data_IF_439924675638
#
_entry.id   IF_439924675638
#
_cell.length_a   1.000
_cell.length_b   1.000
_cell.length_c   1.000
_cell.angle_alpha   90.00
_cell.angle_beta   90.00
_cell.angle_gamma   90.00
#
_symmetry.space_group_name_H-M   'P 1'
#
loop_
_entity.id
_entity.type
_entity.pdbx_description
1 polymer ?
#
# COMPACT_ATOMS: atom_id res chain seq x y z
N UNK A 1 -12.62 -6.59 -37.18
CA UNK A 1 -12.44 -4.99 -36.80
C UNK A 1 -12.38 -4.80 -35.57
N UNK A 2 -12.01 -5.04 -34.12
CA UNK A 2 -11.95 -4.34 -33.14
C UNK A 2 -10.98 -5.29 -31.93
N UNK A 3 -9.65 -5.17 -32.65
CA UNK A 3 -8.65 -6.03 -31.61
C UNK A 3 -7.44 -4.40 -31.33
N UNK A 4 -7.82 -3.53 -31.13
CA UNK A 4 -6.49 -2.57 -31.20
C UNK A 4 -7.14 -1.11 -30.09
N UNK A 5 -8.20 -1.53 -29.27
CA UNK A 5 -8.51 -0.81 -28.51
C UNK A 5 -8.25 -1.27 -26.90
N UNK A 6 -7.61 -2.07 -27.12
CA UNK A 6 -6.82 -2.40 -25.30
C UNK A 6 -5.74 -1.14 -25.36
N UNK A 7 -6.50 0.44 -25.17
CA UNK A 7 -5.81 1.21 -24.25
C UNK A 7 -5.44 1.16 -23.11
N UNK A 8 -4.43 1.09 -22.84
CA UNK A 8 -3.57 1.23 -21.96
C UNK A 8 -4.06 1.91 -20.07
N UNK A 9 -5.26 0.82 -19.76
CA UNK A 9 -5.69 1.05 -18.63
C UNK A 9 -4.50 0.13 -18.18
N UNK A 10 -3.86 1.41 -17.65
CA UNK A 10 -2.78 0.64 -16.20
C UNK A 10 -3.96 0.83 -15.22
N UNK A 11 -3.40 -0.50 -14.61
CA UNK A 11 -4.06 -1.20 -13.26
C UNK A 11 -3.63 -0.78 -11.75
N UNK A 12 -3.83 -1.09 -11.20
CA UNK A 12 -3.63 -1.08 -10.10
C UNK A 12 -2.65 -1.99 -9.85
N UNK A 13 -2.47 -3.30 -9.95
CA UNK A 13 -1.44 -4.46 -10.40
C UNK A 13 -0.08 -3.92 -10.92
N UNK A 14 -0.64 -2.94 -12.25
CA UNK A 14 1.08 -2.35 -12.34
C UNK A 14 1.65 -1.48 -11.49
N UNK A 15 0.69 -0.28 -10.67
CA UNK A 15 1.37 0.27 -9.81
C UNK A 15 2.00 -0.30 -8.38
N UNK A 16 1.40 -1.16 -8.05
CA UNK A 16 1.90 -2.69 -7.25
C UNK A 16 3.18 -3.06 -7.57
N UNK A 17 3.32 -3.56 -9.10
CA UNK A 17 4.62 -4.36 -9.51
C UNK A 17 5.70 -3.09 -9.13
N UNK A 18 4.92 -2.16 -10.20
CA UNK A 18 6.24 -1.03 -9.64
C UNK A 18 6.61 -0.69 -8.22
N UNK A 19 5.83 -0.99 -7.22
CA UNK A 19 6.19 -0.72 -6.33
C UNK A 19 7.12 -1.67 -5.72
N UNK A 20 6.93 -3.09 -5.82
CA UNK A 20 7.80 -4.13 -5.67
C UNK A 20 9.17 -3.89 -6.45
N UNK A 21 9.38 -3.72 -7.38
CA UNK A 21 10.33 -3.14 -8.32
C UNK A 21 11.43 -2.03 -7.61
N UNK A 22 10.89 -1.14 -7.07
CA UNK A 22 11.36 -0.03 -6.57
C UNK A 22 11.76 -0.17 -5.35
N UNK A 23 11.11 -0.94 -4.62
CA UNK A 23 11.38 -1.45 -3.13
C UNK A 23 12.31 -2.66 -2.86
N UNK A 24 12.64 -3.28 -4.33
CA UNK A 24 13.83 -3.91 -4.45
C UNK A 24 13.45 -5.92 -3.66
N UNK A 25 12.41 -5.59 -3.61
CA UNK A 25 11.77 -7.08 -2.49
C UNK A 25 12.27 -8.41 -2.91
N UNK A 26 13.25 -8.70 -2.66
CA UNK A 26 13.77 -10.12 -3.41
C UNK A 26 13.42 -10.83 -2.16
N UNK A 27 13.35 -12.17 -3.30
CA UNK A 27 13.42 -13.50 -2.14
C UNK A 27 14.64 -13.75 -1.51
N UNK A 28 14.77 -13.72 -0.15
CA UNK A 28 16.05 -13.77 0.37
C UNK A 28 16.84 -15.34 0.73
N UNK A 29 16.08 -16.31 -0.01
CA UNK A 29 15.83 -17.87 0.25
C UNK A 29 16.90 -18.30 -0.83
N UNK A 30 18.61 -18.55 -0.25
CA UNK A 30 19.16 -19.54 -1.23
C UNK A 30 18.34 -21.27 -1.22
N UNK A 31 17.75 -20.96 -0.52
CA UNK A 31 17.46 -22.56 0.16
C UNK A 31 16.09 -23.69 -1.52
N UNK A 32 15.92 -23.98 -1.85
CA UNK A 32 14.53 -24.97 -2.88
C UNK A 32 13.49 -25.35 -1.64
N UNK A 33 13.30 -24.53 -0.99
CA UNK A 33 12.29 -23.90 -0.35
C UNK A 33 10.82 -23.24 -1.36
N UNK A 34 9.94 -23.62 -1.76
CA UNK A 34 9.22 -22.62 -1.67
C UNK A 34 8.94 -21.46 -1.14
N UNK A 35 9.52 -20.73 -1.78
CA UNK A 35 8.78 -18.86 -1.06
C UNK A 35 8.27 -18.02 -1.67
N UNK A 36 7.03 -18.17 -1.32
CA UNK A 36 5.83 -16.88 -1.73
C UNK A 36 5.83 -15.68 -1.18
N UNK A 37 6.24 -14.71 -2.47
CA UNK A 37 5.59 -13.16 -2.04
C UNK A 37 4.05 -13.17 -1.27
N UNK A 38 3.96 -13.00 -0.11
CA UNK A 38 2.23 -12.35 0.85
C UNK A 38 2.40 -10.84 0.20
N UNK A 39 1.45 -10.27 -0.12
CA UNK A 39 0.94 -9.13 -0.21
C UNK A 39 -0.46 -8.72 0.33
N UNK A 40 -0.62 -8.48 0.72
CA UNK A 40 -1.67 -7.90 1.81
C UNK A 40 -1.97 -6.31 1.20
N UNK A 41 -3.55 -6.36 0.15
CA UNK A 41 -3.79 -5.12 0.09
C UNK A 41 -5.09 -4.79 0.93
N UNK A 42 -5.34 -3.56 1.02
CA UNK A 42 -6.72 -2.74 1.90
C UNK A 42 -7.17 -1.68 0.84
N UNK A 43 -8.62 -1.90 1.13
CA UNK A 43 -8.87 -1.33 -0.25
C UNK A 43 -9.13 -2.22 -1.49
N UNK A 44 -10.32 -1.57 -2.56
CA UNK A 44 -9.95 -2.50 -3.75
C UNK A 44 -11.74 -2.18 -3.87
N UNK A 45 -12.37 -1.48 -4.69
CA UNK A 45 -13.61 -1.46 -5.30
C UNK A 45 -13.61 -3.04 -6.97
N UNK A 46 -13.63 -4.24 -6.28
CA UNK A 46 -13.27 -5.32 -7.42
C UNK A 46 -14.52 -5.08 -8.28
N UNK A 47 -15.56 -4.77 -8.12
CA UNK A 47 -16.86 -4.52 -9.17
C UNK A 47 -16.69 -3.29 -10.03
N UNK A 48 -16.11 -1.92 -9.42
CA UNK A 48 -15.76 -1.16 -10.62
C UNK A 48 -14.36 -1.01 -11.32
N UNK A 49 -13.93 -1.61 -10.74
CA UNK A 49 -12.10 -1.95 -11.69
C UNK A 49 -12.39 -2.66 -12.57
N UNK A 50 -13.54 -3.48 -13.23
CA UNK A 50 -13.37 -4.14 -14.41
C UNK A 50 -12.58 -5.18 -15.03
N UNK A 51 -11.92 -5.46 -14.32
CA UNK A 51 -11.17 -6.89 -14.04
C UNK A 51 -11.01 -7.90 -13.73
N UNK A 52 -11.28 -9.72 -14.12
CA UNK A 52 -10.84 -10.54 -13.26
C UNK A 52 -10.10 -10.41 -12.50
N UNK A 53 -9.98 -11.02 -11.46
CA UNK A 53 -8.94 -10.82 -10.38
C UNK A 53 -7.71 -11.10 -11.02
N UNK A 54 -7.30 -12.20 -11.78
CA UNK A 54 -6.40 -13.16 -12.54
C UNK A 54 -5.86 -11.86 -13.49
N UNK A 55 -6.19 -10.63 -14.13
CA UNK A 55 -6.31 -9.67 -15.04
C UNK A 55 -5.43 -8.90 -13.80
N UNK A 56 -5.47 -8.64 -12.93
CA UNK A 56 -5.53 -7.35 -12.25
C UNK A 56 -4.51 -7.68 -11.51
N UNK A 57 -4.26 -8.96 -11.15
CA UNK A 57 -2.69 -8.91 -10.33
C UNK A 57 -1.67 -9.80 -11.40
N UNK A 58 -2.33 -10.06 -12.34
CA UNK A 58 -1.18 -11.02 -13.41
C UNK A 58 0.45 -10.05 -13.30
N UNK A 59 0.56 -8.63 -13.54
CA UNK A 59 1.61 -7.81 -12.92
C UNK A 59 2.56 -8.06 -11.78
N UNK A 60 1.98 -8.22 -10.92
CA UNK A 60 2.49 -8.76 -9.58
C UNK A 60 2.95 -9.80 -9.31
N UNK A 61 2.28 -10.99 -10.13
CA UNK A 61 2.45 -12.15 -10.05
C UNK A 61 3.92 -12.40 -10.97
N UNK A 62 3.76 -11.80 -12.08
CA UNK A 62 5.24 -11.96 -12.94
C UNK A 62 6.58 -10.87 -12.55
N UNK A 63 6.33 -9.90 -11.91
CA UNK A 63 7.56 -9.04 -10.70
C UNK A 63 7.81 -10.06 -9.92
N UNK A 64 7.18 -10.59 -9.14
CA UNK A 64 7.79 -11.26 -8.08
C UNK A 64 8.71 -12.51 -8.41
N UNK A 65 8.24 -13.13 -9.55
CA UNK A 65 8.85 -14.00 -10.13
C UNK A 65 10.42 -13.61 -10.89
N UNK A 66 10.26 -12.67 -11.30
CA UNK A 66 11.55 -11.65 -11.80
C UNK A 66 12.24 -11.75 -10.81
N UNK A 67 11.93 -10.95 -9.32
CA UNK A 67 12.41 -10.88 -8.09
C UNK A 67 12.70 -11.77 -7.30
N UNK A 68 12.78 -13.70 -8.29
CA UNK A 68 13.47 -14.26 -7.50
C UNK A 68 12.78 -15.17 -6.67
N UNK A 69 11.04 -14.98 -6.23
CA UNK A 69 9.70 -15.66 -5.29
C UNK A 69 9.58 -16.71 -6.56
N UNK A 70 8.76 -17.68 -5.54
CA UNK A 70 8.26 -19.06 -6.43
C UNK A 70 7.08 -18.90 -6.91
N UNK A 71 6.38 -17.86 -6.35
CA UNK A 71 4.85 -17.79 -6.04
C UNK A 71 3.98 -16.52 -5.61
N UNK A 72 3.25 -15.87 -5.39
CA UNK A 72 2.60 -14.77 -5.12
C UNK A 72 1.30 -15.66 -4.32
N UNK A 73 0.90 -15.28 -2.79
CA UNK A 73 -0.24 -14.93 -2.23
C UNK A 73 -0.69 -13.40 -1.91
N UNK A 74 -1.62 -13.10 -2.61
CA UNK A 74 -2.61 -11.73 -2.40
C UNK A 74 -3.98 -12.00 -1.52
N UNK A 75 -4.37 -11.33 -0.28
CA UNK A 75 -5.43 -10.86 0.49
C UNK A 75 -5.69 -9.78 -0.02
N UNK A 76 -7.22 -9.39 -0.58
CA UNK A 76 -7.83 -8.31 -1.03
C UNK A 76 -8.66 -8.37 0.26
N UNK A 77 -8.82 -7.30 1.47
CA UNK A 77 -9.49 -7.32 2.34
C UNK A 77 -9.76 -5.57 2.55
N UNK A 78 -11.80 -5.42 2.20
CA UNK A 78 -12.46 -4.35 2.44
C UNK A 78 -13.48 -4.67 2.84
N UNK A 79 -14.63 -3.75 3.11
CA UNK A 79 -15.92 -3.72 3.53
C UNK A 79 -16.59 -4.45 2.48
N UNK A 80 -16.76 -3.81 1.49
CA UNK A 80 -17.19 -3.87 0.04
C UNK A 80 -16.70 -5.35 -0.70
N UNK A 81 -15.79 -6.01 -0.09
CA UNK A 81 -15.12 -7.05 -1.45
C UNK A 81 -16.29 -8.23 -0.81
N UNK A 82 -16.32 -9.30 -1.57
CA UNK A 82 -17.03 -10.34 -1.74
C UNK A 82 -16.15 -10.99 -1.25
N UNK A 83 -16.61 -12.17 -0.29
CA UNK A 83 -15.34 -13.17 0.28
C UNK A 83 -15.34 -14.15 -0.92
N UNK A 84 -14.15 -14.46 -0.83
CA UNK A 84 -13.78 -15.40 -2.45
C UNK A 84 -12.59 -16.03 -2.19
N UNK A 85 -12.39 -17.14 -3.17
CA UNK A 85 -10.76 -17.50 -2.87
C UNK A 85 -10.78 -18.02 -4.82
N UNK A 86 -9.85 -17.49 -5.63
CA UNK A 86 -9.16 -17.76 -6.59
C UNK A 86 -7.70 -18.28 -6.40
N UNK A 87 -7.85 -19.68 -7.06
CA UNK A 87 -6.51 -20.43 -6.84
C UNK A 87 -6.08 -20.71 -8.27
N UNK A 88 -5.23 -20.23 -9.25
CA UNK A 88 -5.04 -19.88 -10.48
C UNK A 88 -3.97 -21.35 -10.88
N UNK A 89 -2.66 -21.23 -9.60
CA UNK A 89 -2.00 -22.45 -9.43
C UNK A 89 -1.46 -22.77 -7.89
N UNK A 90 -0.86 -23.11 -8.02
CA UNK A 90 0.37 -23.82 -6.43
C UNK A 90 0.92 -22.49 -6.18
N UNK A 91 1.34 -21.89 -6.77
CA UNK A 91 2.33 -20.79 -6.91
C UNK A 91 1.39 -18.97 -7.38
N UNK A 92 -0.11 -19.04 -7.59
CA UNK A 92 -1.04 -17.90 -7.79
C UNK A 92 -1.99 -18.44 -7.06
N UNK A 93 -2.38 -17.44 -5.77
CA UNK A 93 -3.70 -17.32 -5.26
C UNK A 93 -4.21 -16.08 -4.64
N UNK A 94 -5.30 -16.00 -4.58
CA UNK A 94 -6.01 -14.48 -4.36
C UNK A 94 -7.00 -14.87 -3.21
N UNK A 95 -7.07 -14.47 -2.18
CA UNK A 95 -8.02 -14.56 -0.84
C UNK A 95 -8.74 -12.99 -1.17
N UNK A 96 -9.99 -13.55 -0.93
CA UNK A 96 -10.87 -11.90 -0.87
C UNK A 96 -11.32 -11.94 0.62
N UNK A 97 -11.49 -11.12 1.09
CA UNK A 97 -11.98 -11.11 2.67
C UNK A 97 -13.13 -9.83 2.81
N UNK A 98 -14.27 -10.09 3.17
CA UNK A 98 -14.96 -8.98 3.67
C UNK A 98 -15.17 -8.88 5.17
N UNK A 99 -14.23 -7.57 5.33
CA UNK A 99 -14.04 -7.07 6.79
C UNK A 99 -13.46 -5.65 6.73
N UNK A 100 -13.52 -4.85 7.84
CA UNK A 100 -12.21 -4.03 7.96
C UNK A 100 -11.01 -4.62 7.97
N UNK A 101 -9.91 -4.03 7.73
CA UNK A 101 -8.79 -4.90 7.74
C UNK A 101 -8.05 -5.38 9.17
N UNK A 102 -8.47 -4.28 10.44
CA UNK A 102 -8.47 -4.63 11.24
C UNK A 102 -9.00 -5.69 12.56
N UNK A 103 -10.36 -5.96 11.62
CA UNK A 103 -11.35 -7.13 12.17
C UNK A 103 -10.43 -8.06 11.71
N UNK A 104 -10.32 -8.07 10.27
CA UNK A 104 -9.89 -9.51 9.70
C UNK A 104 -8.30 -9.66 10.15
N UNK A 105 -7.28 -8.93 10.54
CA UNK A 105 -5.92 -9.34 11.16
C UNK A 105 -6.16 -10.24 11.97
N UNK A 106 -7.12 -9.65 13.40
CA UNK A 106 -6.99 -9.96 14.73
C UNK A 106 -7.78 -10.67 14.87
N UNK A 107 -8.98 -11.44 14.08
CA UNK A 107 -10.01 -12.67 13.71
C UNK A 107 -8.82 -13.95 13.09
N UNK A 108 -8.07 -13.41 11.93
CA UNK A 108 -7.32 -14.19 11.24
C UNK A 108 -6.20 -14.82 11.53
N UNK A 109 -5.16 -13.82 11.64
CA UNK A 109 -3.75 -14.24 11.86
C UNK A 109 -2.83 -14.56 13.26
N UNK A 110 -4.15 -14.87 14.40
CA UNK A 110 -4.36 -15.40 15.38
C UNK A 110 -4.67 -16.58 15.70
N UNK A 111 -5.52 -16.84 14.51
CA UNK A 111 -5.79 -18.44 14.78
C UNK A 111 -5.45 -19.37 13.59
N UNK A 112 -5.36 -18.53 12.20
CA UNK A 112 -5.08 -19.62 11.10
C UNK A 112 -3.63 -19.64 10.65
N UNK A 113 -3.23 -19.09 11.07
CA UNK A 113 -1.85 -19.13 10.53
C UNK A 113 -1.40 -18.37 9.69
N UNK A 114 -2.24 -17.51 9.30
CA UNK A 114 -1.64 -16.36 7.79
C UNK A 114 -0.28 -15.53 8.15
N UNK A 115 0.05 -15.49 6.83
CA UNK A 115 1.51 -15.37 6.64
C UNK A 115 1.51 -13.79 6.93
N UNK A 116 2.64 -12.96 7.43
CA UNK A 116 2.97 -12.06 7.79
C UNK A 116 3.48 -11.44 6.52
N UNK A 117 2.74 -10.18 5.96
CA UNK A 117 2.75 -9.91 4.68
C UNK A 117 4.60 -9.37 4.32
N UNK A 118 4.92 -9.65 3.32
CA UNK A 118 5.87 -8.68 2.87
C UNK A 118 6.49 -7.38 2.29
N UNK A 119 4.75 -6.76 2.24
CA UNK A 119 4.10 -5.25 1.51
C UNK A 119 2.84 -5.34 1.95
N UNK A 120 2.54 -4.37 2.33
CA UNK A 120 0.69 -3.96 2.15
C UNK A 120 0.91 -2.56 1.54
N UNK A 121 -0.24 -3.00 0.18
CA UNK A 121 -1.00 -1.94 -0.41
C UNK A 121 -1.68 -1.48 0.46
N UNK A 122 -2.21 -0.05 0.17
CA UNK A 122 -3.25 0.69 0.57
C UNK A 122 -3.87 0.97 -0.91
N UNK A 123 -4.76 0.89 -1.60
CA UNK A 123 -5.57 1.44 -2.50
C UNK A 123 -6.74 2.36 -2.50
N UNK A 124 -6.40 3.46 -2.75
CA UNK A 124 -7.25 4.56 -2.99
C UNK A 124 -7.85 4.54 -1.23
N UNK A 125 -7.42 4.31 -0.12
CA UNK A 125 -8.17 4.09 1.28
C UNK A 125 -9.02 5.74 1.35
N UNK A 126 -8.68 6.99 1.05
CA UNK A 126 -9.32 8.19 1.50
C UNK A 126 -8.75 7.95 3.19
N UNK A 127 -7.79 7.99 3.50
CA UNK A 127 -7.47 7.84 4.88
C UNK A 127 -7.90 8.82 5.85
N UNK A 128 -7.52 10.03 5.09
CA UNK A 128 -8.23 11.23 5.30
C UNK A 128 -9.71 11.40 5.57
N UNK A 129 -10.70 11.07 5.17
CA UNK A 129 -12.39 11.10 5.04
C UNK A 129 -13.25 10.24 5.78
N UNK A 130 -12.04 9.41 6.37
CA UNK A 130 -13.32 8.49 7.17
C UNK A 130 -11.99 7.46 8.67
N UNK A 131 -12.76 8.07 10.00
CA UNK A 131 -12.75 8.01 11.21
C UNK A 131 -12.51 6.03 10.94
N UNK A 132 -13.07 5.24 10.27
CA UNK A 132 -12.94 3.71 10.48
C UNK A 132 -11.79 2.86 9.88
N UNK A 133 -10.63 4.52 9.15
CA UNK A 133 -9.13 3.82 9.33
C UNK A 133 -8.60 3.96 10.49
N UNK A 134 -8.88 4.61 11.30
CA UNK A 134 -7.75 5.53 12.45
C UNK A 134 -7.28 3.69 12.86
N UNK A 135 -8.24 2.53 13.44
CA UNK A 135 -8.07 2.01 14.12
C UNK A 135 -7.21 0.18 12.75
N UNK A 136 -7.33 0.58 11.72
CA UNK A 136 -6.67 -0.06 10.77
C UNK A 136 -5.13 0.22 10.48
N UNK A 137 -4.73 2.29 10.58
CA UNK A 137 -3.72 2.32 10.92
C UNK A 137 -2.83 2.39 12.11
N UNK A 138 -3.66 2.27 13.26
CA UNK A 138 -2.98 1.88 14.49
C UNK A 138 -2.68 0.47 14.60
N UNK A 139 -2.91 -0.66 13.44
CA UNK A 139 -2.57 -1.93 13.89
C UNK A 139 -1.59 -2.49 12.72
N UNK A 140 -1.00 -1.06 11.49
CA UNK A 140 -0.64 -1.65 10.85
C UNK A 140 1.07 -2.01 11.23
N UNK A 141 1.69 -3.13 10.73
CA UNK A 141 2.74 -3.11 11.12
C UNK A 141 4.34 -2.22 10.67
N UNK A 142 3.80 -1.40 10.99
CA UNK A 142 4.68 -0.34 10.35
C UNK A 142 6.23 -0.53 10.05
N UNK A 143 7.01 -1.61 10.41
CA UNK A 143 8.16 -2.52 9.81
C UNK A 143 8.38 -2.67 8.35
N UNK A 144 6.78 -3.14 7.90
CA UNK A 144 6.89 -3.63 6.54
C UNK A 144 6.24 -2.65 5.66
N UNK A 145 6.92 -2.47 4.72
CA UNK A 145 6.57 -1.44 3.46
C UNK A 145 4.81 -1.14 3.39
N UNK A 146 4.31 -0.43 3.22
CA UNK A 146 3.08 0.06 3.13
C UNK A 146 3.20 1.25 2.10
N UNK A 147 2.58 0.77 0.91
CA UNK A 147 2.61 1.46 -0.33
C UNK A 147 0.98 1.91 -0.55
N UNK A 148 0.80 3.29 -0.83
CA UNK A 148 -0.39 3.96 -0.49
C UNK A 148 -0.71 4.22 -2.52
N UNK A 149 -1.89 4.66 -2.87
CA UNK A 149 -1.91 5.45 -3.92
C UNK A 149 -3.37 5.89 -3.48
N UNK A 150 -3.32 7.52 -4.41
CA UNK A 150 -4.67 8.49 -4.32
C UNK A 150 -4.42 9.34 -5.42
N UNK A 151 -5.85 9.61 -5.70
CA UNK A 151 -6.16 10.15 -7.26
C UNK A 151 -5.07 11.17 -7.60
N UNK A 152 -5.18 12.24 -6.69
CA UNK A 152 -3.97 13.66 -7.11
C UNK A 152 -3.09 13.63 -5.81
N UNK A 153 -2.04 14.35 -6.26
CA UNK A 153 -0.84 14.55 -5.13
C UNK A 153 -1.61 15.22 -3.18
N UNK A 154 -2.29 15.80 -3.73
CA UNK A 154 -2.58 16.81 -2.34
C UNK A 154 -3.42 15.71 -1.91
N UNK A 155 -4.12 14.83 -2.45
CA UNK A 155 -4.85 13.56 -1.50
C UNK A 155 -4.11 12.83 -0.21
N UNK A 156 -2.90 12.48 -1.20
CA UNK A 156 -1.56 11.60 -0.89
C UNK A 156 -1.02 12.34 -0.33
N UNK A 157 -0.94 14.15 -0.06
CA UNK A 157 -0.59 14.85 0.83
C UNK A 157 -1.80 14.58 2.40
N UNK A 158 -2.63 14.76 1.90
CA UNK A 158 -3.85 14.67 2.83
C UNK A 158 -3.50 13.52 3.74
N UNK A 159 -3.63 11.86 3.15
CA UNK A 159 -3.14 11.37 3.62
C UNK A 159 -1.99 10.71 4.38
N UNK A 160 -0.53 11.45 4.14
CA UNK A 160 0.19 11.57 4.91
C UNK A 160 0.31 12.25 5.81
N UNK A 161 -0.61 13.30 6.02
CA UNK A 161 -1.07 13.94 7.23
C UNK A 161 -1.59 13.02 8.55
N UNK A 162 -2.20 12.33 8.00
CA UNK A 162 -3.10 11.42 8.45
C UNK A 162 -2.53 10.05 9.14
N UNK A 163 -1.36 9.48 8.38
CA UNK A 163 -0.73 9.01 8.78
C UNK A 163 0.71 9.18 10.04
N UNK A 164 0.65 10.34 9.93
CA UNK A 164 1.62 11.50 11.03
C UNK A 164 0.78 11.38 11.99
N UNK A 165 -0.73 12.14 11.80
CA UNK A 165 -1.50 12.24 13.09
C UNK A 165 -1.26 10.84 13.85
N UNK A 166 -1.84 9.88 13.46
CA UNK A 166 -2.20 8.28 13.79
C UNK A 166 -0.27 7.78 14.74
N UNK A 167 0.55 7.55 13.49
CA UNK A 167 1.75 7.21 14.18
C UNK A 167 2.71 7.64 14.91
N UNK A 168 2.63 9.42 15.33
CA UNK A 168 3.22 9.92 16.04
C UNK A 168 2.46 10.93 16.81
N UNK A 169 1.14 10.83 17.30
CA UNK A 169 0.13 11.59 17.61
C UNK A 169 0.42 12.90 17.38
N UNK A 170 0.96 13.17 16.19
CA UNK A 170 1.01 14.82 16.00
C UNK A 170 -0.70 15.65 16.05
N UNK A 171 -0.04 16.64 16.13
CA UNK A 171 -1.52 17.35 16.44
C UNK A 171 -1.10 18.41 15.41
N UNK A 172 -1.91 18.72 14.47
CA UNK A 172 -1.94 20.00 13.61
C UNK A 172 -2.48 20.93 14.22
N UNK A 173 -1.94 22.34 14.04
CA UNK A 173 -2.56 23.43 14.06
C UNK A 173 -3.35 24.04 12.91
N UNK A 174 -4.83 24.48 13.70
CA UNK A 174 -5.77 25.02 12.82
C UNK A 174 -5.80 26.31 12.00
N UNK A 175 -4.48 26.54 12.27
CA UNK A 175 -4.64 27.71 11.49
C UNK A 175 -3.55 28.26 10.38
N UNK A 176 -2.60 27.25 9.95
CA UNK A 176 -2.16 27.10 9.15
C UNK A 176 -1.66 25.35 8.30
N UNK A 177 -2.82 25.50 7.35
CA UNK A 177 -2.86 24.10 6.52
C UNK A 177 -1.45 24.09 5.85
N UNK A 178 -0.92 24.85 5.19
CA UNK A 178 0.26 24.56 4.83
C UNK A 178 1.54 23.93 5.35
N UNK A 179 1.76 25.01 6.56
CA UNK A 179 2.66 24.72 7.55
C UNK A 179 2.40 22.83 8.08
N UNK A 180 1.51 22.58 8.12
CA UNK A 180 0.78 21.22 8.53
C UNK A 180 1.30 19.87 7.94
N UNK A 181 0.96 20.54 6.77
CA UNK A 181 1.62 19.27 5.29
C UNK A 181 2.83 19.43 5.35
N UNK A 182 3.49 20.28 5.52
CA UNK A 182 4.83 20.47 5.29
C UNK A 182 5.65 19.60 7.11
N UNK A 183 4.89 20.16 7.97
CA UNK A 183 5.29 19.17 9.28
C UNK A 183 5.36 17.43 9.09
N UNK A 184 4.04 17.57 8.56
CA UNK A 184 3.51 15.99 8.52
C UNK A 184 4.29 15.27 7.71
N UNK A 185 4.71 15.82 6.08
CA UNK A 185 5.70 15.42 5.17
C UNK A 185 7.65 14.91 5.84
N UNK A 186 7.55 15.98 6.84
CA UNK A 186 8.72 16.57 7.30
C UNK A 186 9.00 15.17 8.55
N UNK A 187 7.82 14.75 8.91
CA UNK A 187 7.79 13.96 10.19
C UNK A 187 7.93 12.40 9.40
N UNK A 188 7.79 12.25 8.57
CA UNK A 188 6.97 11.10 7.65
C UNK A 188 8.36 10.77 6.77
N UNK A 189 9.23 11.58 5.93
CA UNK A 189 10.10 11.37 5.32
C UNK A 189 11.79 12.06 5.11
N UNK A 190 11.73 13.08 6.33
CA UNK A 190 12.74 13.49 6.63
C UNK A 190 13.91 12.74 7.08
N UNK A 191 14.81 12.35 6.88
CA UNK A 191 16.01 11.65 7.08
C UNK A 191 16.82 11.53 8.45
N UNK A 192 16.12 13.23 9.09
CA UNK A 192 17.31 13.82 10.25
C UNK A 192 16.39 13.23 11.69
N UNK A 193 15.14 12.84 11.64
CA UNK A 193 14.33 12.24 12.87
C UNK A 193 14.96 11.75 13.76
N UNK A 194 15.50 11.51 14.65
CA UNK A 194 16.34 10.78 15.31
C UNK A 194 15.74 9.15 15.88
N UNK A 195 14.18 9.16 15.65
CA UNK A 195 13.59 8.13 16.34
C UNK A 195 12.81 7.65 15.55
N UNK A 196 12.77 7.82 13.96
CA UNK A 196 12.02 7.46 12.79
C UNK A 196 13.11 7.59 11.96
N UNK A 197 13.46 6.48 11.24
CA UNK A 197 14.53 6.51 10.39
C UNK A 197 13.46 5.72 9.13
N UNK A 198 12.93 6.09 8.69
CA UNK A 198 11.83 5.34 7.53
C UNK A 198 12.31 5.54 6.52
N UNK A 199 12.23 4.17 5.55
CA UNK A 199 12.53 3.67 4.10
C UNK A 199 11.30 4.34 3.63
N UNK A 200 10.94 4.87 2.61
CA UNK A 200 10.16 5.47 1.73
C UNK A 200 10.37 6.77 0.66
N UNK A 201 9.01 6.86 -0.05
CA UNK A 201 9.36 7.76 -0.47
C UNK A 201 8.05 9.27 -0.57
N UNK A 202 8.05 10.12 -0.43
CA UNK A 202 6.70 11.28 0.05
C UNK A 202 5.80 11.06 -1.28
N UNK A 203 4.55 11.11 -1.07
CA UNK A 203 3.69 11.75 -2.52
C UNK A 203 4.44 12.19 -3.31
N UNK A 204 4.38 11.49 -4.26
CA UNK A 204 4.75 11.80 -5.70
C UNK A 204 4.18 10.89 -7.30
N UNK A 205 3.95 12.11 -8.28
CA UNK A 205 3.23 11.29 -9.30
C UNK A 205 3.62 9.60 -9.21
N UNK A 206 2.30 9.29 -9.41
CA UNK A 206 3.24 7.53 -9.79
C UNK A 206 2.98 7.81 -11.35
N UNK A 207 4.17 7.09 -11.80
CA UNK A 207 4.85 6.93 -13.44
C UNK A 207 3.47 5.73 -13.76
N UNK A 208 3.40 4.41 -13.22
CA UNK A 208 1.89 4.10 -13.88
C UNK A 208 0.56 4.56 -13.58
N UNK A 209 0.10 5.50 -13.15
CA UNK A 209 -1.13 6.02 -12.79
C UNK A 209 -2.07 5.86 -13.83
N UNK A 210 -3.23 5.63 -14.17
CA UNK A 210 -4.15 5.86 -14.87
C UNK A 210 -3.97 6.57 -15.98
N UNK A 211 -4.59 6.43 -17.62
CA UNK A 211 -4.45 7.52 -18.10
C UNK A 211 -6.24 8.08 -18.36
N UNK A 212 -6.93 7.11 -17.90
CA UNK A 212 -8.71 7.96 -17.47
C UNK A 212 -8.08 8.92 -16.59
N UNK A 213 -9.14 9.98 -16.91
CA UNK A 213 -10.13 10.59 -16.05
C UNK A 213 -10.96 10.09 -15.06
N UNK A 214 -10.97 10.70 -13.88
CA UNK A 214 -12.30 9.95 -13.06
C UNK A 214 -13.14 11.25 -12.61
N UNK A 215 -14.51 11.53 -13.77
CA UNK A 215 -15.05 12.12 -13.37
C UNK A 215 -15.61 12.66 -11.76
N UNK A 216 -15.44 13.47 -11.31
CA UNK A 216 -15.19 13.61 -9.81
C UNK A 216 -16.28 14.85 -10.12
N UNK A 217 -17.33 15.11 -9.55
CA UNK A 217 -18.12 16.00 -9.51
C UNK A 217 -18.02 16.97 -8.26
N UNK A 218 -17.07 16.76 -7.40
CA UNK A 218 -17.13 17.47 -6.09
C UNK A 218 -15.04 18.08 -6.47
N UNK A 219 -14.55 17.77 -7.72
CA UNK A 219 -13.18 18.10 -7.98
C UNK A 219 -13.71 19.67 -8.17
N UNK A 220 -12.23 20.27 -7.62
CA UNK A 220 -11.93 21.88 -7.33
C UNK A 220 -11.71 21.87 -8.92
N UNK A 221 -12.17 23.46 -9.78
CA UNK A 221 -11.91 23.49 -11.30
C UNK A 221 -10.07 24.11 -11.03
N UNK A 222 -10.33 22.80 -12.24
CA UNK A 222 -8.58 22.76 -13.18
C UNK A 222 -7.78 21.54 -12.25
N UNK A 223 -8.34 20.60 -10.98
CA UNK A 223 -8.29 19.80 -10.68
C UNK A 223 -8.57 18.13 -11.55
N UNK A 224 -7.41 17.36 -12.22
CA UNK A 224 -7.36 16.53 -12.96
C UNK A 224 -7.75 15.02 -12.05
N UNK A 225 -8.36 14.32 -11.32
CA UNK A 225 -8.34 12.63 -10.55
C UNK A 225 -8.07 12.04 -11.89
N UNK A 226 -7.23 10.71 -11.35
CA UNK A 226 -6.76 10.20 -12.00
C UNK A 226 -6.57 8.07 -11.20
N UNK A 227 -7.26 7.10 -11.50
CA UNK A 227 -7.08 6.39 -10.65
C UNK A 227 -5.32 5.97 -10.56
N UNK A 228 -5.11 5.90 -9.38
CA UNK A 228 -3.94 5.82 -9.01
C UNK A 228 -2.60 7.29 -9.52
N UNK A 229 -3.69 8.05 -9.48
CA UNK A 229 -2.68 9.36 -10.16
C UNK A 229 -1.42 9.95 -9.10
N UNK A 230 -1.83 9.65 -7.69
CA UNK A 230 -0.12 9.96 -7.17
C UNK A 230 0.19 8.43 -6.24
N UNK A 231 1.28 7.77 -5.74
CA UNK A 231 1.52 7.23 -4.77
C UNK A 231 2.45 7.85 -3.34
N UNK A 232 2.75 6.70 -2.21
CA UNK A 232 3.98 7.33 -1.25
C UNK A 232 3.76 6.17 -1.42
N UNK A 233 5.15 5.84 -0.50
CA UNK A 233 5.25 4.50 0.45
C UNK A 233 6.30 4.78 2.20
N UNK A 234 5.72 4.15 3.01
CA UNK A 234 6.22 4.38 4.51
C UNK A 234 6.60 3.69 4.58
N UNK A 235 7.75 3.31 5.77
CA UNK A 235 8.13 1.96 6.64
C UNK A 235 8.76 2.25 8.10
N UNK A 236 8.67 2.60 8.85
CA UNK A 236 9.66 2.26 9.92
C UNK A 236 10.71 1.33 9.78
N UNK A 237 12.26 1.91 10.12
CA UNK A 237 12.84 0.94 10.54
C UNK A 237 12.68 0.35 12.14
N UNK A 238 13.46 -1.09 12.22
CA UNK A 238 13.22 -0.88 13.27
C UNK A 238 14.20 -0.25 14.52
N UNK A 239 13.69 0.71 15.55
CA UNK A 239 14.72 1.28 16.10
C UNK A 239 15.92 0.49 16.76
N UNK A 240 17.07 0.43 16.42
CA UNK A 240 18.38 -0.22 16.47
C UNK A 240 18.46 0.32 18.01
N UNK A 241 17.72 -0.77 18.77
CA UNK A 241 17.80 -1.24 20.33
C UNK A 241 19.63 -0.54 20.37
N UNK A 242 19.49 0.23 21.60
CA UNK A 242 20.79 0.76 21.97
C UNK A 242 21.75 -0.40 22.43
N UNK A 243 21.76 -1.67 21.88
CA UNK A 243 22.04 -2.92 23.10
C UNK A 243 23.39 -2.70 22.21
N UNK A 244 24.22 -2.54 23.57
CA UNK A 244 25.80 -2.56 23.47
C UNK A 244 26.66 -1.20 22.97
N UNK A 245 26.56 -0.06 24.01
CA UNK A 245 27.73 0.64 23.98
C UNK A 245 28.23 0.37 25.45
N UNK A 246 27.60 -0.23 26.25
CA UNK A 246 28.35 -0.30 27.83
C UNK A 246 28.71 -2.23 27.76
N UNK A 247 29.94 -2.24 26.96
CA UNK A 247 31.00 -2.96 26.88
C UNK A 247 32.42 -2.94 26.33
N UNK A 248 32.63 -2.06 26.80
CA UNK A 248 34.43 -2.20 26.89
C UNK A 248 34.57 -0.54 27.32
N UNK A 249 35.04 0.02 28.65
CA UNK A 249 36.23 0.05 29.49
C UNK A 249 35.85 0.15 30.69
#
# INVERSE_FOLDING_TARGET
>A
QSTRDTMNLRSFGQSAAAALERLELRSSSSSQKKNHLVVHVIGGDTEHEGKKPREMWQSVYTCALELGWTGVIIYVIGPDIKDEEYIYSENFIIHHGRDFYHEWILSECVTDGKQIPHIILLFHPGLWGYDKWEKTLQILPTEIPCVLTSYTIEEAILDAREIARVFFNYTFSNDDEQQDEEDALSILFASSSSSWQGIGWPPQINPNRSTSIRPTTTAPFGHVYRENGAWQCFQRLPSLSTTNINKKM
#
